data_IF_678352068901
#
_entry.id   IF_678352068901
#
_cell.length_a   1.000
_cell.length_b   1.000
_cell.length_c   1.000
_cell.angle_alpha   90.00
_cell.angle_beta   90.00
_cell.angle_gamma   90.00
#
_symmetry.space_group_name_H-M   'P 1'
#
loop_
_entity.id
_entity.type
_entity.pdbx_description
1 polymer ?
#
# COMPACT_ATOMS: atom_id res chain seq x y z
N UNK A 1 -4.01 2.92 14.63
CA UNK A 1 -3.87 1.63 14.59
C UNK A 1 -4.08 1.57 13.27
N UNK A 2 -4.14 -0.04 13.06
CA UNK A 2 -4.20 -0.35 11.38
C UNK A 2 -5.59 -0.31 10.77
N UNK A 3 -6.66 -0.19 11.70
CA UNK A 3 -7.98 0.29 11.27
C UNK A 3 -7.84 1.78 10.40
N UNK A 4 -7.28 2.72 11.78
CA UNK A 4 -7.31 3.70 10.97
C UNK A 4 -6.91 4.14 9.42
N UNK A 5 -5.83 3.05 9.38
CA UNK A 5 -4.43 3.18 8.20
C UNK A 5 -5.73 2.51 7.41
N UNK A 6 -6.39 1.75 7.31
CA UNK A 6 -7.12 1.32 6.15
C UNK A 6 -8.52 2.22 5.87
N UNK A 7 -8.99 2.70 7.13
CA UNK A 7 -10.19 3.62 6.86
C UNK A 7 -10.33 4.89 6.08
N UNK A 8 -8.96 5.45 6.15
CA UNK A 8 -8.30 6.51 5.54
C UNK A 8 -7.92 6.26 4.11
N UNK A 9 -7.11 5.14 3.96
CA UNK A 9 -6.80 5.07 3.17
C UNK A 9 -8.36 4.63 1.78
N UNK A 10 -9.08 4.11 2.44
CA UNK A 10 -10.04 3.72 1.35
C UNK A 10 -11.24 5.15 1.14
N UNK A 11 -10.60 6.11 1.80
CA UNK A 11 -11.11 7.62 1.81
C UNK A 11 -10.84 8.40 -0.12
N UNK A 12 -9.72 7.70 -0.15
CA UNK A 12 -8.81 7.71 -1.65
C UNK A 12 -10.16 7.37 -3.10
N UNK A 13 -10.49 6.50 -2.70
CA UNK A 13 -10.90 5.25 -4.00
C UNK A 13 -12.01 6.54 -4.31
N UNK A 14 -12.76 7.44 -4.30
CA UNK A 14 -13.92 8.28 -4.69
C UNK A 14 -13.13 9.24 -5.55
N UNK A 15 -12.12 9.73 -4.95
CA UNK A 15 -11.15 10.70 -5.79
C UNK A 15 -10.15 9.91 -7.01
N UNK A 16 -9.87 8.88 -6.73
CA UNK A 16 -9.35 8.18 -7.57
C UNK A 16 -10.29 8.19 -8.83
N UNK A 17 -11.52 7.50 -8.63
CA UNK A 17 -12.62 6.92 -9.62
C UNK A 17 -12.94 8.22 -10.43
N UNK A 18 -12.97 9.31 -9.71
CA UNK A 18 -13.54 10.47 -9.83
C UNK A 18 -12.84 11.26 -11.16
N UNK A 19 -11.23 10.73 -11.00
CA UNK A 19 -9.96 11.60 -11.54
C UNK A 19 -9.70 13.00 -10.77
N UNK A 20 -10.29 12.93 -9.86
CA UNK A 20 -10.02 14.41 -8.87
C UNK A 20 -8.60 14.22 -8.11
N UNK A 21 -7.84 12.75 -7.64
CA UNK A 21 -6.38 12.68 -7.64
C UNK A 21 -5.37 12.76 -8.57
N UNK A 22 -4.78 14.02 -8.76
CA UNK A 22 -4.33 13.68 -10.02
C UNK A 22 -2.91 15.14 -9.85
N UNK A 23 -2.02 15.32 -10.72
CA UNK A 23 -0.80 16.22 -10.58
C UNK A 23 -1.47 17.73 -10.27
N UNK A 24 -1.17 18.17 -9.09
CA UNK A 24 -1.50 19.65 -8.52
C UNK A 24 -2.89 19.22 -7.49
N UNK A 25 -3.11 18.43 -7.70
CA UNK A 25 -4.52 17.71 -6.64
C UNK A 25 -4.70 16.47 -6.01
N UNK A 26 -4.09 16.04 -4.62
CA UNK A 26 -3.64 14.71 -4.45
C UNK A 26 -5.06 14.27 -3.59
N UNK A 27 -5.38 12.92 -3.64
CA UNK A 27 -6.28 12.95 -2.20
C UNK A 27 -5.29 12.31 -0.94
N UNK A 28 -5.63 13.06 0.01
CA UNK A 28 -4.94 13.15 1.22
C UNK A 28 -5.19 12.41 1.98
N UNK A 29 -5.36 11.15 2.54
CA UNK A 29 -5.59 10.43 3.50
C UNK A 29 -4.99 10.68 4.94
N UNK A 30 -4.64 11.85 5.64
CA UNK A 30 -3.57 12.33 6.47
C UNK A 30 -2.01 11.89 6.52
N UNK A 31 -1.46 12.09 7.47
CA UNK A 31 0.15 12.07 7.74
C UNK A 31 0.32 10.55 7.80
N UNK A 32 1.79 10.18 7.55
CA UNK A 32 2.81 8.93 8.01
C UNK A 32 2.62 8.95 9.28
N UNK A 33 1.88 7.73 10.03
CA UNK A 33 2.16 7.22 11.26
C UNK A 33 3.18 5.79 11.42
N UNK A 34 4.12 6.00 10.22
CA UNK A 34 5.09 5.45 10.39
C UNK A 34 6.14 5.52 11.57
N UNK A 35 6.06 4.89 12.54
CA UNK A 35 7.01 5.34 13.49
C UNK A 35 6.89 6.34 14.92
N UNK A 36 5.47 6.29 14.61
CA UNK A 36 4.59 7.20 15.53
C UNK A 36 4.34 6.63 16.77
N UNK A 37 4.64 7.12 18.28
CA UNK A 37 4.47 6.54 19.55
C UNK A 37 3.18 7.40 19.94
N UNK A 38 3.11 6.68 20.65
CA UNK A 38 1.34 7.28 21.04
C UNK A 38 -0.02 7.53 19.80
N UNK A 39 -0.74 6.13 19.44
CA UNK A 39 -1.72 6.90 19.33
C UNK A 39 -3.12 6.77 20.25
N UNK A 40 -4.33 6.38 19.74
CA UNK A 40 -5.46 6.51 20.82
C UNK A 40 -4.99 6.19 22.55
N UNK A 41 -4.42 5.81 22.59
CA UNK A 41 -3.69 4.71 23.73
C UNK A 41 -3.01 5.48 24.39
N UNK A 42 -2.85 6.50 23.93
CA UNK A 42 -1.49 7.62 24.97
C UNK A 42 -0.12 7.17 25.03
N UNK A 43 0.59 7.13 25.59
CA UNK A 43 2.11 6.83 26.29
C UNK A 43 2.52 5.01 26.25
N UNK A 44 1.29 4.85 25.91
CA UNK A 44 1.36 2.90 25.70
C UNK A 44 1.19 2.77 24.64
N UNK A 45 0.77 3.46 23.59
CA UNK A 45 0.32 2.79 22.66
C UNK A 45 1.53 2.08 21.58
N UNK A 46 1.87 1.50 21.19
CA UNK A 46 3.17 0.88 20.73
C UNK A 46 3.07 1.21 19.15
N UNK A 47 2.50 1.82 18.58
CA UNK A 47 2.40 2.49 17.47
C UNK A 47 1.94 1.19 16.16
N UNK A 48 2.15 1.26 14.97
CA UNK A 48 1.96 0.25 13.73
C UNK A 48 2.97 -0.62 14.37
N UNK A 49 3.18 -2.00 13.84
CA UNK A 49 4.32 -2.95 13.98
C UNK A 49 4.75 -2.94 13.08
N UNK A 50 6.10 -3.16 12.41
CA UNK A 50 6.79 -3.53 10.77
C UNK A 50 6.09 -3.37 9.52
N UNK A 51 5.08 -4.93 9.71
CA UNK A 51 4.31 -5.20 8.54
C UNK A 51 2.99 -4.01 8.57
N UNK A 52 2.45 -3.55 9.31
CA UNK A 52 1.19 -2.61 9.47
C UNK A 52 2.00 -1.37 8.82
N UNK A 53 3.15 -0.93 9.64
CA UNK A 53 3.96 0.26 8.75
C UNK A 53 4.62 -0.05 7.40
N UNK A 54 4.91 -1.30 6.76
CA UNK A 54 4.78 -1.57 5.42
C UNK A 54 3.45 -1.53 4.58
N UNK A 55 2.54 -2.08 5.08
CA UNK A 55 1.01 -1.86 4.80
C UNK A 55 0.54 -0.07 4.66
N UNK A 56 0.81 0.58 5.45
CA UNK A 56 0.79 1.79 5.32
C UNK A 56 1.67 2.67 4.63
N UNK A 57 3.16 2.66 4.49
CA UNK A 57 3.36 3.34 3.36
C UNK A 57 3.53 2.95 2.15
N UNK A 58 3.55 1.24 1.60
CA UNK A 58 3.31 1.42 0.58
C UNK A 58 1.63 1.75 0.26
N UNK A 59 0.50 1.64 1.31
CA UNK A 59 -0.38 2.00 0.73
C UNK A 59 -0.45 3.70 0.46
N UNK A 60 0.12 4.05 0.91
CA UNK A 60 0.55 6.02 0.92
C UNK A 60 0.96 5.84 -0.72
N UNK A 61 1.85 5.34 -1.12
CA UNK A 61 2.79 5.13 -2.33
C UNK A 61 2.14 4.69 -3.76
N UNK A 62 0.81 3.69 -3.21
CA UNK A 62 0.19 3.17 -3.98
C UNK A 62 -0.97 4.26 -4.96
N UNK A 63 -1.71 4.75 -3.93
CA UNK A 63 -2.95 6.09 -4.43
C UNK A 63 -1.89 7.33 -4.28
N UNK A 64 -0.59 7.65 -4.72
CA UNK A 64 -0.15 8.81 -4.93
C UNK A 64 -0.42 9.95 -4.30
N UNK A 65 -0.70 9.48 -2.51
CA UNK A 65 -1.20 10.44 -1.18
C UNK A 65 0.26 11.27 -1.17
N UNK A 66 0.44 12.24 -0.80
CA UNK A 66 1.18 13.06 -0.32
C UNK A 66 2.18 12.62 0.73
N UNK A 67 3.53 11.88 1.11
CA UNK A 67 4.53 11.17 2.20
C UNK A 67 4.54 12.11 3.08
N UNK A 68 3.97 12.53 4.63
CA UNK A 68 4.13 13.88 5.42
C UNK A 68 4.39 12.89 6.57
N UNK A 69 5.59 12.71 6.82
CA UNK A 69 5.99 12.12 8.26
C UNK A 69 5.44 13.15 9.55
N UNK A 70 4.85 11.91 10.52
CA UNK A 70 4.64 12.61 11.44
C UNK A 70 5.50 11.79 12.84
N UNK A 71 6.29 11.23 12.58
CA UNK A 71 7.93 10.99 13.33
C UNK A 71 8.67 11.95 14.20
N UNK A 72 9.31 11.57 15.42
CA UNK A 72 10.33 12.34 15.64
C UNK A 72 11.12 11.87 14.94
N UNK A 73 11.96 12.74 13.87
CA UNK A 73 13.03 12.34 13.30
C UNK A 73 14.47 12.32 14.13
N UNK A 74 14.54 12.34 15.27
CA UNK A 74 15.84 12.42 15.72
C UNK A 74 15.89 11.49 16.89
N UNK A 75 15.02 10.39 17.10
CA UNK A 75 14.84 9.03 18.01
C UNK A 75 15.63 8.37 16.81
N UNK A 76 17.18 7.83 16.98
CA UNK A 76 17.48 7.06 15.85
C UNK A 76 17.18 5.76 16.64
N UNK A 77 16.22 5.21 17.15
CA UNK A 77 15.72 3.96 17.60
C UNK A 77 14.69 3.83 17.06
N UNK A 78 14.04 5.17 16.84
CA UNK A 78 12.34 4.71 15.66
C UNK A 78 13.26 4.73 14.54
N UNK A 79 13.92 5.74 14.23
CA UNK A 79 14.63 5.79 12.49
C UNK A 79 15.42 4.86 11.91
N UNK A 80 16.21 3.91 13.20
CA UNK A 80 16.71 2.78 12.53
C UNK A 80 15.85 1.41 12.52
N UNK A 81 14.72 1.83 12.86
CA UNK A 81 13.70 0.20 12.08
C UNK A 81 12.80 0.80 11.50
N UNK A 82 12.85 2.27 11.38
CA UNK A 82 11.69 3.03 10.20
C UNK A 82 12.59 2.97 9.02
N UNK A 83 13.49 3.12 8.46
CA UNK A 83 14.32 3.84 7.77
C UNK A 83 14.34 2.86 6.35
N UNK A 84 14.12 1.71 6.71
CA UNK A 84 13.97 0.39 5.37
C UNK A 84 13.00 0.77 4.78
N UNK A 85 11.75 1.41 5.31
CA UNK A 85 10.22 1.64 5.06
C UNK A 85 10.68 2.89 4.38
N UNK A 86 10.13 3.83 5.25
CA UNK A 86 10.44 5.06 4.54
C UNK A 86 11.52 5.86 3.97
N UNK A 87 12.54 4.92 3.91
CA UNK A 87 13.54 5.54 2.58
C UNK A 87 13.78 4.72 1.16
N UNK A 88 12.55 3.65 1.05
CA UNK A 88 12.60 3.09 0.11
C UNK A 88 12.49 4.13 -1.10
N UNK A 89 13.56 4.06 -2.03
CA UNK A 89 13.36 4.94 -3.21
C UNK A 89 12.30 4.04 -4.30
N UNK A 90 12.25 2.85 -4.28
CA UNK A 90 11.52 1.93 -4.96
C UNK A 90 10.16 2.03 -4.89
N UNK A 91 9.63 2.38 -3.82
CA UNK A 91 8.64 2.44 -3.51
C UNK A 91 7.97 3.78 -3.53
N UNK A 92 8.94 5.02 -3.12
CA UNK A 92 9.02 6.55 -3.45
C UNK A 92 8.60 6.56 -5.09
N UNK A 93 9.50 6.21 -5.84
CA UNK A 93 9.37 6.19 -6.96
C UNK A 93 8.11 5.65 -7.93
N UNK A 94 7.31 4.96 -7.15
CA UNK A 94 5.97 4.46 -7.58
C UNK A 94 4.57 5.56 -6.82
N UNK A 95 5.30 6.43 -5.88
CA UNK A 95 4.57 7.65 -5.87
C UNK A 95 4.77 8.55 -6.50
N UNK A 96 5.92 8.99 -6.86
CA UNK A 96 6.09 9.74 -7.44
C UNK A 96 5.46 10.16 -9.14
N UNK A 97 5.18 9.00 -9.63
CA UNK A 97 5.10 8.86 -10.88
C UNK A 97 3.53 8.71 -10.86
N UNK A 98 3.29 9.77 -12.13
CA UNK A 98 1.81 9.57 -12.75
C UNK A 98 1.58 9.29 -14.70
N UNK A 99 0.60 8.38 -14.52
CA UNK A 99 0.76 7.67 -15.98
C UNK A 99 -1.03 7.62 -15.79
N UNK A 100 -1.62 8.70 -15.39
CA UNK A 100 -3.12 8.74 -15.74
C UNK A 100 -3.78 8.33 -14.83
N UNK A 101 -3.58 8.13 -13.87
CA UNK A 101 -4.08 7.27 -12.71
C UNK A 101 -3.16 7.75 -11.84
N UNK A 102 -4.16 7.78 -10.27
CA UNK A 102 -3.24 7.68 -8.68
C UNK A 102 -3.30 6.71 -8.61
N UNK A 103 -3.91 5.65 -8.40
CA UNK A 103 -4.08 4.22 -7.65
C UNK A 103 -5.30 4.03 -7.24
N UNK A 104 -5.84 2.68 -6.97
CA UNK A 104 -7.54 2.46 -7.27
C UNK A 104 -7.41 0.75 -6.72
N UNK A 105 -8.33 0.04 -5.39
CA UNK A 105 -8.30 -0.96 -5.64
C UNK A 105 -8.71 -1.64 -6.79
N UNK A 106 -8.48 -2.82 -7.36
CA UNK A 106 -9.12 -3.23 -8.40
C UNK A 106 -9.48 -4.87 -8.21
N UNK A 107 -9.10 -5.49 -6.82
CA UNK A 107 -9.38 -7.11 -6.46
C UNK A 107 -9.20 -7.09 -5.03
N UNK A 108 -10.39 -7.59 -4.37
CA UNK A 108 -10.88 -7.80 -2.92
C UNK A 108 -11.48 -9.32 -3.12
N UNK A 109 -11.04 -9.35 -1.50
CA UNK A 109 -11.75 -10.96 -1.26
C UNK A 109 -13.37 -10.59 -1.16
N UNK A 110 -14.17 -11.24 -1.14
CA UNK A 110 -15.74 -11.90 -0.82
C UNK A 110 -15.88 -11.66 0.85
N UNK A 111 -15.02 -11.98 1.49
CA UNK A 111 -15.13 -12.09 2.91
C UNK A 111 -14.29 -11.00 3.77
N UNK A 112 -15.20 -10.62 4.68
CA UNK A 112 -14.84 -9.33 4.93
C UNK A 112 -14.49 -10.04 6.74
N UNK A 113 -13.84 -8.88 7.25
CA UNK A 113 -12.80 -8.84 8.85
C UNK A 113 -13.35 -7.88 9.27
N UNK A 114 -13.40 -7.56 10.56
CA UNK A 114 -13.55 -5.96 11.52
C UNK A 114 -12.34 -5.52 11.49
N UNK A 115 -12.80 -4.34 11.37
CA UNK A 115 -10.73 -3.57 12.33
C UNK A 115 -11.71 -2.32 13.38
N UNK A 116 -10.82 -2.50 14.20
CA UNK A 116 -11.20 -1.35 15.37
C UNK A 116 -10.67 -0.14 14.64
N UNK A 117 -10.59 0.96 15.56
CA UNK A 117 -10.45 2.21 15.65
C UNK A 117 -10.30 2.85 14.27
N UNK A 118 -11.64 2.55 13.42
CA UNK A 118 -11.29 2.59 11.98
C UNK A 118 -11.51 4.16 11.65
N UNK A 119 -11.34 5.05 11.16
CA UNK A 119 -11.33 6.81 11.35
C UNK A 119 -12.01 7.29 12.06
N UNK A 120 -10.78 7.64 13.18
CA UNK A 120 -10.78 8.00 14.32
C UNK A 120 -10.88 9.18 14.50
N UNK A 121 -11.02 9.83 13.74
CA UNK A 121 -11.16 11.42 13.01
C UNK A 121 -12.52 12.12 13.49
N UNK A 122 -13.84 10.99 13.95
CA UNK A 122 -15.10 11.71 14.31
C UNK A 122 -14.80 12.42 15.38
N UNK A 123 -15.12 13.59 15.42
CA UNK A 123 -15.28 14.59 16.54
C UNK A 123 -15.98 14.02 17.36
N UNK A 124 -16.26 13.53 18.50
CA UNK A 124 -17.29 13.70 19.81
C UNK A 124 -17.75 12.57 20.17
N UNK A 125 -17.88 11.48 19.52
CA UNK A 125 -18.57 9.98 20.36
C UNK A 125 -17.41 9.29 20.36
N UNK A 126 -17.07 8.70 21.94
CA UNK A 126 -16.38 7.54 22.54
C UNK A 126 -16.89 5.70 22.05
N UNK A 127 -17.32 6.29 20.44
CA UNK A 127 -18.07 4.67 19.77
C UNK A 127 -16.55 4.24 19.51
N UNK A 128 -16.93 2.70 19.19
CA UNK A 128 -15.89 1.69 18.68
C UNK A 128 -15.74 1.72 17.11
N UNK A 129 -15.24 2.80 16.70
CA UNK A 129 -15.28 2.74 15.57
C UNK A 129 -14.54 1.01 14.55
N UNK A 130 -16.12 0.36 14.20
CA UNK A 130 -15.47 -0.64 13.84
C UNK A 130 -15.83 -0.72 12.44
N UNK A 131 -15.13 -0.86 11.33
CA UNK A 131 -14.76 -1.19 10.12
C UNK A 131 -15.02 -2.38 9.50
N UNK A 132 -16.23 -3.03 8.60
CA UNK A 132 -16.23 -4.16 7.98
C UNK A 132 -15.06 -4.07 6.81
N UNK A 133 -14.31 -4.33 6.48
CA UNK A 133 -13.03 -4.67 5.21
C UNK A 133 -13.18 -5.66 5.06
N UNK A 134 -12.56 -5.91 3.61
CA UNK A 134 -11.91 -7.31 2.67
C UNK A 134 -11.32 -7.85 3.53
N UNK A 135 -11.00 -9.22 3.73
CA UNK A 135 -9.95 -9.94 4.47
C UNK A 135 -8.48 -9.66 3.57
N UNK A 136 -8.94 -9.32 2.31
CA UNK A 136 -7.61 -8.84 1.66
C UNK A 136 -8.16 -8.25 0.52
N UNK A 137 -6.95 -6.88 0.05
CA UNK A 137 -7.07 -6.26 -0.96
C UNK A 137 -6.47 -5.96 -1.61
N UNK A 138 -5.95 -5.48 -3.08
CA UNK A 138 -5.09 -5.26 -4.17
C UNK A 138 -5.17 -4.00 -4.84
N UNK A 139 -4.35 -3.37 -5.13
CA UNK A 139 -4.04 -2.28 -5.43
C UNK A 139 -3.29 -1.97 -6.53
N UNK A 140 -3.51 -1.28 -7.63
CA UNK A 140 -2.75 -0.94 -8.73
C UNK A 140 -2.21 0.23 -8.98
N UNK A 141 -1.44 0.76 -9.67
CA UNK A 141 -0.84 2.15 -10.13
C UNK A 141 0.01 1.86 -11.58
N UNK A 142 -0.82 1.99 -12.78
CA UNK A 142 -0.08 2.42 -13.82
C UNK A 142 1.15 3.30 -13.87
N UNK A 143 2.52 2.83 -13.95
CA UNK A 143 3.89 3.66 -14.04
C UNK A 143 4.72 4.29 -15.00
N UNK A 144 3.56 4.24 -16.29
CA UNK A 144 3.91 3.99 -18.20
C UNK A 144 5.18 2.79 -18.22
N UNK A 145 4.98 3.14 -19.73
CA UNK A 145 5.67 2.39 -20.22
C UNK A 145 5.72 0.86 -20.10
N UNK A 146 4.69 0.40 -20.28
CA UNK A 146 4.24 -0.83 -19.78
C UNK A 146 4.14 -1.63 -18.55
N UNK A 147 4.47 -0.69 -17.34
CA UNK A 147 4.63 -0.78 -16.28
C UNK A 147 3.88 -0.95 -15.39
N UNK A 148 2.98 -1.64 -14.00
CA UNK A 148 1.76 -1.48 -12.89
C UNK A 148 2.77 -1.76 -11.85
N UNK A 149 2.42 -1.12 -11.10
CA UNK A 149 2.65 -1.26 -9.71
C UNK A 149 1.29 -1.90 -8.86
N UNK A 150 1.69 -2.82 -8.05
CA UNK A 150 0.51 -3.70 -7.72
C UNK A 150 1.27 -3.83 -5.71
N UNK A 151 0.19 -3.66 -4.95
CA UNK A 151 0.05 -3.90 -3.92
C UNK A 151 -1.17 -4.46 -3.18
N UNK A 152 -0.67 -5.06 -2.17
CA UNK A 152 -1.29 -7.03 -2.50
C UNK A 152 -0.97 -6.84 -0.73
N UNK A 153 -2.53 -6.52 -0.05
CA UNK A 153 -2.61 -6.45 1.26
C UNK A 153 -3.59 -7.65 1.93
N UNK A 154 -2.55 -8.07 3.22
CA UNK A 154 -3.91 -8.88 4.25
C UNK A 154 -4.31 -7.95 5.15
N UNK A 155 -5.65 -8.30 5.14
CA UNK A 155 -6.54 -6.92 6.43
C UNK A 155 -6.73 -8.08 7.50
N UNK A 156 -6.69 -9.68 7.25
CA UNK A 156 -6.80 -10.48 8.48
C UNK A 156 -5.92 -10.36 9.62
N UNK A 157 -6.17 -10.73 11.00
CA UNK A 157 -5.39 -10.89 11.97
C UNK A 157 -4.46 -11.82 11.67
N UNK A 158 -5.21 -13.00 10.50
CA UNK A 158 -4.01 -14.00 11.05
C UNK A 158 -3.08 -14.05 9.30
N UNK A 159 -2.28 -15.10 8.98
CA UNK A 159 -1.80 -15.03 8.08
C UNK A 159 -2.28 -15.50 6.90
N UNK A 160 -2.25 -15.19 5.33
CA UNK A 160 -2.49 -15.61 4.12
C UNK A 160 -1.20 -15.63 3.72
N UNK A 161 -1.84 -16.57 2.52
CA UNK A 161 -1.32 -17.20 1.53
C UNK A 161 -2.02 -16.02 0.43
N UNK A 162 -1.47 -15.43 -0.48
CA UNK A 162 -2.47 -14.98 -1.24
C UNK A 162 -1.65 -14.80 -3.03
N UNK A 163 -2.73 -14.96 -3.62
CA UNK A 163 -1.97 -15.76 -5.10
C UNK A 163 -2.88 -14.24 -5.96
N UNK A 164 -1.85 -13.22 -6.50
CA UNK A 164 -2.22 -12.73 -7.63
C UNK A 164 -2.13 -13.31 -9.36
N UNK A 165 -2.98 -13.47 -9.89
CA UNK A 165 -2.97 -14.10 -11.60
C UNK A 165 -2.77 -12.50 -12.20
N UNK A 166 -1.75 -12.31 -13.20
CA UNK A 166 -1.14 -10.85 -13.68
C UNK A 166 -2.11 -9.99 -15.01
N UNK A 167 -3.28 -11.50 -15.52
CA UNK A 167 -3.98 -11.11 -16.17
C UNK A 167 -5.17 -10.20 -15.32
N UNK A 168 -5.55 -10.37 -14.61
CA UNK A 168 -7.16 -9.69 -13.67
C UNK A 168 -5.96 -8.10 -13.50
N UNK A 169 -4.95 -8.19 -13.51
CA UNK A 169 -3.99 -6.25 -13.06
C UNK A 169 -4.54 -5.31 -14.35
N UNK A 170 -5.21 -4.43 -13.56
CA UNK A 170 -5.90 -3.38 -14.94
C UNK A 170 -4.09 -3.18 -15.79
N UNK A 171 -4.27 -2.88 -16.96
CA UNK A 171 -3.21 -2.53 -18.07
C UNK A 171 -1.44 -3.45 -17.77
N UNK A 172 -1.75 -4.40 -17.09
CA UNK A 172 -0.44 -5.41 -16.64
C UNK A 172 -0.05 -6.33 -17.94
N UNK A 173 0.80 -6.90 -18.31
CA UNK A 173 1.41 -7.74 -18.87
C UNK A 173 0.46 -9.29 -18.60
N UNK A 174 0.09 -10.18 -19.42
CA UNK A 174 -0.36 -11.60 -18.59
C UNK A 174 0.99 -12.33 -18.29
N UNK A 175 2.13 -11.92 -18.82
CA UNK A 175 3.52 -12.72 -18.38
C UNK A 175 4.22 -11.63 -17.81
N UNK A 176 4.82 -11.03 -17.23
CA UNK A 176 5.16 -9.80 -17.06
C UNK A 176 6.89 -10.26 -16.03
N UNK A 177 7.84 -9.70 -16.28
CA UNK A 177 8.76 -9.84 -15.25
C UNK A 177 8.51 -8.91 -13.88
N UNK A 178 9.06 -9.30 -13.03
CA UNK A 178 8.06 -9.12 -11.35
C UNK A 178 9.71 -8.85 -10.57
N UNK A 179 9.08 -7.37 -9.97
CA UNK A 179 10.31 -6.39 -9.42
C UNK A 179 9.79 -6.64 -7.83
N UNK A 180 10.44 -6.98 -6.84
CA UNK A 180 9.17 -6.84 -5.40
C UNK A 180 10.22 -5.58 -4.78
N UNK A 181 9.73 -5.10 -4.65
CA UNK A 181 9.81 -3.33 -4.00
C UNK A 181 10.65 -3.59 -2.62
N UNK A 182 9.95 -4.03 -1.42
CA UNK A 182 10.38 -4.07 -0.76
C UNK A 182 12.06 -5.10 0.05
N UNK A 183 12.29 -6.07 -1.00
CA UNK A 183 13.24 -6.88 -0.67
C UNK A 183 14.18 -6.27 -1.86
N UNK A 184 13.98 -5.59 -2.63
CA UNK A 184 14.87 -5.16 -4.06
C UNK A 184 14.95 -6.16 -4.78
N UNK A 185 14.38 -7.03 -4.76
CA UNK A 185 14.68 -8.17 -5.53
C UNK A 185 14.20 -8.49 -6.84
N UNK A 186 14.33 -9.05 -8.27
CA UNK A 186 13.36 -9.22 -9.58
C UNK A 186 13.19 -11.01 -9.11
N UNK A 187 12.22 -10.93 -9.40
CA UNK A 187 12.02 -12.43 -9.20
C UNK A 187 11.56 -12.99 -10.39
N UNK A 188 11.88 -12.49 -11.65
CA UNK A 188 11.73 -13.06 -13.01
C UNK A 188 10.76 -13.25 -13.52
N UNK A 189 10.09 -13.48 -14.92
CA UNK A 189 8.78 -13.74 -15.37
C UNK A 189 8.38 -14.75 -15.24
N UNK A 190 7.10 -14.32 -14.87
CA UNK A 190 5.90 -14.95 -14.40
C UNK A 190 4.66 -14.87 -15.21
N UNK A 191 3.40 -15.52 -15.06
CA UNK A 191 2.37 -15.11 -15.24
C UNK A 191 1.64 -14.55 -13.62
N UNK A 192 1.98 -15.16 -12.82
CA UNK A 192 0.85 -15.34 -11.30
C UNK A 192 2.13 -14.80 -10.23
N UNK A 193 1.84 -14.66 -9.00
CA UNK A 193 2.98 -14.57 -7.58
C UNK A 193 1.87 -15.66 -6.82
N UNK A 194 2.14 -15.84 -5.97
CA UNK A 194 2.06 -16.45 -4.55
C UNK A 194 2.69 -15.55 -3.49
N UNK A 195 2.50 -14.87 -2.40
CA UNK A 195 2.94 -14.06 -1.76
C UNK A 195 2.42 -15.08 -0.29
N UNK A 196 3.24 -15.17 0.57
CA UNK A 196 2.65 -15.36 1.99
C UNK A 196 3.17 -14.36 3.18
N UNK A 197 1.87 -13.35 3.76
CA UNK A 197 1.74 -12.10 4.25
C UNK A 197 1.51 -12.09 6.06
N UNK A 198 2.34 -12.32 6.73
CA UNK A 198 1.66 -11.78 7.92
C UNK A 198 0.62 -11.42 8.11
N UNK A 199 0.09 -11.22 9.74
CA UNK A 199 -1.17 -10.39 9.81
C UNK A 199 -1.09 -8.91 9.51
N UNK A 200 -1.99 -8.19 8.60
CA UNK A 200 -1.46 -7.27 8.60
C UNK A 200 -0.22 -6.42 7.56
N UNK A 201 -0.12 -7.00 6.86
CA UNK A 201 1.43 -7.14 5.92
C UNK A 201 0.64 -6.76 4.63
N UNK A 202 2.07 -6.95 4.03
CA UNK A 202 2.10 -6.30 2.30
C UNK A 202 2.88 -6.70 1.67
N UNK A 203 2.59 -7.41 0.27
CA UNK A 203 3.73 -7.46 -0.80
C UNK A 203 3.41 -5.82 -1.74
N UNK A 204 4.94 -5.61 -2.37
CA UNK A 204 4.36 -4.33 -2.95
C UNK A 204 5.29 -5.06 -4.58
N UNK A 205 4.68 -4.55 -5.50
CA UNK A 205 5.54 -5.60 -6.43
C UNK A 205 5.31 -4.33 -8.09
N UNK A 206 6.29 -4.31 -8.84
CA UNK A 206 6.12 -3.79 -9.95
C UNK A 206 6.52 -4.67 -10.91
N UNK A 207 5.22 -4.82 -12.15
CA UNK A 207 5.40 -5.67 -13.02
C UNK A 207 5.57 -4.81 -14.20
N UNK A 208 6.43 -5.64 -15.27
CA UNK A 208 7.16 -5.01 -16.35
C UNK A 208 6.63 -5.42 -17.49
N UNK A 209 6.58 -5.43 -18.37
CA UNK A 209 6.83 -6.21 -20.04
C UNK A 209 7.95 -6.85 -20.06
N UNK A 210 7.96 -8.02 -20.44
CA UNK A 210 9.25 -8.96 -20.44
C UNK A 210 10.02 -8.79 -21.77
N UNK A 211 10.96 -7.51 -22.05
CA UNK A 211 11.74 -7.44 -23.13
C UNK A 211 11.68 -8.14 -24.40
N UNK A 212 11.00 -7.78 -25.26
CA UNK A 212 11.06 -8.41 -26.43
C UNK A 212 12.43 -8.14 -27.15
N UNK A 213 12.96 -9.34 -27.08
CA UNK A 213 14.67 -9.12 -27.68
C UNK A 213 14.40 -8.76 -29.32
N UNK A 214 14.89 -6.90 -29.37
CA UNK A 214 14.83 -6.76 -30.51
C UNK A 214 15.94 -7.52 -31.18
N UNK A 215 15.41 -8.41 -32.26
CA UNK A 215 15.95 -8.69 -33.42
C UNK A 215 16.14 -8.00 -33.92
N UNK A 216 17.83 -7.61 -33.89
CA UNK A 216 18.55 -6.84 -34.64
C UNK A 216 18.36 -7.49 -36.15
N UNK A 217 17.84 -6.99 -36.89
CA UNK A 217 17.89 -7.60 -38.65
C UNK A 217 18.67 -6.52 -39.40
#
# INVERSE_FOLDING_TARGET
SYGSVVGNLLTTVQWAKSGLSRPGCWAYPDGLEVGCKAGPGGSSDPGLSLAEARSHFGAWCIVSSPLVLSLDVNDDSVMDKVWPIISNKEAIAVNQVWAGHSGSPFQQAPREVKLHDFQHAVAGEVVPHVGAVPSWQHFYKPLGGGRVAVLIMNHDSHRQNLTLDFADVPEACSTCHVRDVWVHKDLGEMDHVSVELEPHDSAFLVLSQARSLEVLV
#
